data_IF_062253794177
#
_entry.id   IF_062253794177
#
_cell.length_a   1.000
_cell.length_b   1.000
_cell.length_c   1.000
_cell.angle_alpha   90.00
_cell.angle_beta   90.00
_cell.angle_gamma   90.00
#
_symmetry.space_group_name_H-M   'P 1'
#
loop_
_entity.id
_entity.type
_entity.pdbx_description
1 polymer ?
#
# COMPACT_ATOMS: atom_id res chain seq x y z
N UNK A 1 -38.49 -27.87 -24.20
CA UNK A 1 -37.71 -27.07 -23.56
C UNK A 1 -38.32 -25.93 -22.47
N UNK A 2 -38.17 -26.29 -21.53
CA UNK A 2 -38.21 -26.04 -20.59
C UNK A 2 -37.74 -24.26 -20.00
N UNK A 3 -38.94 -22.94 -19.85
CA UNK A 3 -39.19 -21.91 -19.78
C UNK A 3 -38.20 -21.48 -18.64
N UNK A 4 -38.39 -22.19 -17.62
CA UNK A 4 -37.62 -22.21 -16.36
C UNK A 4 -36.36 -22.10 -16.47
N UNK A 5 -35.62 -23.05 -17.24
CA UNK A 5 -34.12 -23.49 -17.51
C UNK A 5 -33.59 -22.15 -18.11
N UNK A 6 -34.71 -21.75 -18.91
CA UNK A 6 -33.87 -19.72 -19.62
C UNK A 6 -33.86 -18.75 -18.84
N UNK A 7 -34.82 -18.97 -17.84
CA UNK A 7 -34.59 -17.91 -16.68
C UNK A 7 -33.69 -18.04 -15.40
N UNK A 8 -33.38 -19.26 -14.89
CA UNK A 8 -32.18 -20.04 -14.57
C UNK A 8 -30.82 -19.67 -14.87
N UNK A 9 -30.66 -19.69 -16.27
CA UNK A 9 -29.43 -19.26 -16.84
C UNK A 9 -28.88 -18.18 -16.84
N UNK A 10 -30.09 -16.93 -17.42
CA UNK A 10 -30.30 -15.84 -17.21
C UNK A 10 -29.85 -15.03 -15.97
N UNK A 11 -30.29 -15.46 -14.93
CA UNK A 11 -29.90 -15.14 -12.81
C UNK A 11 -28.37 -15.86 -12.82
N UNK A 12 -28.14 -16.86 -13.20
CA UNK A 12 -26.77 -16.95 -13.23
C UNK A 12 -25.53 -16.09 -14.07
N UNK A 13 -25.97 -15.73 -14.98
CA UNK A 13 -25.50 -15.55 -16.29
C UNK A 13 -25.38 -13.67 -15.82
N UNK A 14 -26.16 -13.45 -14.96
CA UNK A 14 -26.64 -11.64 -14.43
C UNK A 14 -25.50 -11.40 -12.95
N UNK A 15 -25.79 -12.61 -11.95
CA UNK A 15 -24.89 -12.62 -10.94
C UNK A 15 -23.52 -12.70 -11.44
N UNK A 16 -23.00 -13.87 -12.31
CA UNK A 16 -22.14 -13.66 -12.88
C UNK A 16 -21.24 -12.23 -13.43
N UNK A 17 -22.02 -11.43 -13.99
CA UNK A 17 -21.98 -10.06 -14.78
C UNK A 17 -21.86 -8.99 -13.51
N UNK A 18 -22.67 -9.18 -12.89
CA UNK A 18 -22.43 -8.51 -11.29
C UNK A 18 -21.37 -9.02 -10.86
N UNK A 19 -20.69 -10.12 -10.72
CA UNK A 19 -19.24 -10.52 -9.94
C UNK A 19 -18.15 -10.06 -10.70
N UNK A 20 -18.32 -9.22 -11.97
CA UNK A 20 -17.11 -8.51 -12.54
C UNK A 20 -16.94 -6.87 -11.87
N UNK A 21 -18.10 -7.06 -11.10
CA UNK A 21 -17.31 -5.19 -10.66
C UNK A 21 -16.20 -5.50 -9.86
N UNK A 22 -14.76 -5.38 -11.10
CA UNK A 22 -13.82 -5.80 -10.74
C UNK A 22 -12.86 -4.98 -9.31
N UNK A 23 -13.33 -5.04 -7.93
CA UNK A 23 -12.70 -4.35 -7.11
C UNK A 23 -11.32 -4.29 -7.43
N UNK A 24 -10.66 -2.73 -7.97
CA UNK A 24 -9.47 -2.64 -8.25
C UNK A 24 -8.92 -2.69 -6.89
N UNK A 25 -7.14 -3.46 -7.66
CA UNK A 25 -6.38 -3.25 -6.49
C UNK A 25 -6.53 -2.01 -5.48
N UNK A 26 -5.86 -2.27 -4.05
CA UNK A 26 -5.19 -0.83 -3.46
C UNK A 26 -3.90 -1.14 -3.97
N UNK A 27 -3.46 0.80 -4.08
CA UNK A 27 -1.99 0.56 -4.13
C UNK A 27 -1.50 1.21 -2.85
N UNK A 28 -0.23 0.86 -2.59
CA UNK A 28 0.16 1.17 -1.80
C UNK A 28 1.77 1.94 -1.90
N UNK A 29 1.74 3.08 -2.17
CA UNK A 29 3.39 3.55 -2.57
C UNK A 29 4.18 4.02 -1.59
N UNK A 30 5.56 4.28 -2.25
CA UNK A 30 7.18 5.18 -1.11
C UNK A 30 7.01 5.69 -2.31
N UNK A 31 7.31 7.49 -2.04
CA UNK A 31 7.97 8.44 -2.52
C UNK A 31 9.15 8.98 -1.61
N UNK A 32 10.34 8.82 -2.50
CA UNK A 32 11.39 9.93 -1.88
C UNK A 32 11.36 11.16 -2.19
N UNK A 33 11.24 12.17 -1.08
CA UNK A 33 11.06 13.48 -0.92
C UNK A 33 12.33 14.03 -0.16
N UNK A 34 13.53 13.28 -0.30
CA UNK A 34 14.47 14.21 1.16
C UNK A 34 15.40 14.65 0.13
N UNK A 35 15.00 15.91 0.01
CA UNK A 35 15.29 17.18 -0.87
C UNK A 35 16.94 17.69 0.00
N UNK A 36 16.95 17.46 0.76
CA UNK A 36 18.23 18.01 1.37
C UNK A 36 19.59 17.05 1.38
N UNK A 37 19.32 16.12 1.69
CA UNK A 37 20.12 14.66 1.70
C UNK A 37 20.35 14.24 0.05
N UNK A 38 19.19 14.18 -0.65
CA UNK A 38 19.40 13.36 -1.74
C UNK A 38 19.57 11.35 -1.13
N UNK A 39 19.27 11.39 0.12
CA UNK A 39 19.78 9.84 0.25
C UNK A 39 18.57 9.09 -0.68
N UNK A 40 19.35 7.76 -0.47
CA UNK A 40 18.07 6.57 -1.29
C UNK A 40 17.13 6.65 -0.23
N UNK A 41 16.14 6.01 -0.18
CA UNK A 41 15.07 5.71 0.75
C UNK A 41 15.07 3.96 0.68
N UNK A 42 15.33 3.51 1.54
CA UNK A 42 14.96 1.71 1.62
C UNK A 42 13.56 1.59 2.35
N UNK A 43 13.29 0.66 1.73
CA UNK A 43 11.56 0.37 1.79
C UNK A 43 11.59 -1.05 1.96
N UNK A 44 11.19 -1.92 2.90
CA UNK A 44 10.63 -3.47 3.02
C UNK A 44 9.59 -3.44 4.11
N UNK A 45 8.62 -4.32 3.17
CA UNK A 45 7.12 -4.60 2.94
C UNK A 45 7.14 -5.84 3.34
N UNK A 46 5.98 -6.27 4.68
CA UNK A 46 5.28 -7.68 4.91
C UNK A 46 3.90 -7.64 5.37
N UNK A 47 3.38 -8.46 4.71
CA UNK A 47 2.00 -9.01 4.70
C UNK A 47 1.98 -10.33 5.27
N UNK A 48 1.67 -10.45 6.60
CA UNK A 48 1.56 -11.98 6.93
C UNK A 48 2.66 -12.85 6.39
N UNK A 49 2.89 -13.89 5.80
CA UNK A 49 3.69 -14.59 5.41
C UNK A 49 4.40 -13.63 3.86
N UNK A 50 3.75 -12.91 3.22
CA UNK A 50 3.86 -12.28 2.06
C UNK A 50 5.21 -11.30 2.16
N UNK A 51 6.27 -11.65 1.99
CA UNK A 51 7.74 -10.20 2.51
C UNK A 51 8.23 -10.57 1.10
N UNK A 52 8.26 -8.99 0.65
CA UNK A 52 8.58 -7.94 -0.35
C UNK A 52 9.59 -8.03 -0.87
N UNK A 53 10.82 -8.40 0.09
CA UNK A 53 12.12 -7.83 0.33
C UNK A 53 12.58 -6.25 0.75
N UNK A 54 13.32 -6.18 0.46
CA UNK A 54 14.37 -4.72 0.04
C UNK A 54 14.03 -3.88 -0.95
N UNK A 55 13.38 -3.24 -1.10
CA UNK A 55 13.19 -1.77 -2.27
C UNK A 55 14.12 -0.71 -2.28
N UNK A 56 15.10 -0.44 -3.13
CA UNK A 56 15.59 1.05 -3.15
C UNK A 56 14.83 2.06 -3.71
N UNK A 57 14.15 3.13 -3.51
CA UNK A 57 14.02 4.58 -4.06
C UNK A 57 14.69 5.42 -4.05
N UNK A 58 15.63 6.10 -5.17
CA UNK A 58 16.22 7.29 -4.83
C UNK A 58 15.75 8.11 -4.93
N UNK A 59 16.49 9.88 -4.96
CA UNK A 59 15.55 10.97 -4.98
C UNK A 59 15.37 10.91 -6.30
N UNK A 60 14.02 11.40 -6.53
CA UNK A 60 13.51 12.08 -7.63
C UNK A 60 13.33 10.90 -8.38
N UNK A 61 13.41 9.13 -8.29
CA UNK A 61 13.13 8.32 -8.67
C UNK A 61 11.33 8.19 -8.67
N UNK A 62 11.24 7.19 -9.95
CA UNK A 62 9.63 6.98 -9.59
C UNK A 62 9.08 6.20 -8.30
N UNK A 63 7.95 6.09 -7.93
CA UNK A 63 7.29 5.89 -6.65
C UNK A 63 7.76 4.60 -7.01
N UNK A 64 8.02 4.04 -5.46
CA UNK A 64 7.63 2.09 -5.17
C UNK A 64 6.52 2.23 -5.10
N UNK A 65 5.49 0.65 -5.87
CA UNK A 65 4.69 0.41 -6.01
C UNK A 65 3.99 -0.53 -5.15
N UNK A 66 2.88 -1.02 -4.28
CA UNK A 66 2.72 -2.29 -4.25
C UNK A 66 0.97 -2.43 -4.28
N UNK A 67 0.75 -3.58 -4.90
CA UNK A 67 -0.66 -3.50 -5.36
C UNK A 67 -1.10 -4.68 -4.70
N UNK A 68 -2.41 -4.73 -4.08
CA UNK A 68 -3.11 -5.82 -3.13
C UNK A 68 -4.41 -5.61 -3.35
N UNK A 69 -4.91 -6.77 -2.59
CA UNK A 69 -6.60 -6.87 -2.30
C UNK A 69 -7.08 -7.09 -0.99
N UNK A 70 -8.14 -6.64 -0.49
CA UNK A 70 -8.28 -7.03 1.02
C UNK A 70 -8.50 -8.96 1.19
N UNK A 71 -7.87 -9.27 2.04
CA UNK A 71 -8.76 -10.83 2.19
C UNK A 71 -9.72 -10.67 3.57
N UNK A 72 -10.43 -11.22 3.13
CA UNK A 72 -12.04 -10.86 4.26
C UNK A 72 -11.99 -11.60 5.36
N UNK A 73 -11.33 -12.82 5.37
CA UNK A 73 -11.18 -13.91 5.94
C UNK A 73 -9.93 -13.31 7.35
N UNK A 74 -9.06 -13.46 6.54
CA UNK A 74 -7.50 -12.99 7.86
C UNK A 74 -7.38 -12.22 7.51
N UNK A 75 -8.52 -10.87 7.03
CA UNK A 75 -7.72 -9.40 6.94
C UNK A 75 -6.48 -8.80 6.02
N UNK A 76 -6.12 -8.18 5.64
CA UNK A 76 -4.90 -7.35 5.26
C UNK A 76 -4.38 -6.55 5.91
N UNK A 77 -3.07 -6.53 6.44
CA UNK A 77 -2.02 -5.28 6.50
C UNK A 77 -0.85 -5.63 6.13
N UNK A 78 0.04 -4.10 6.36
CA UNK A 78 1.28 -4.00 5.26
C UNK A 78 1.99 -3.95 7.12
N UNK A 79 2.97 -4.10 6.68
CA UNK A 79 4.13 -3.95 8.39
C UNK A 79 5.18 -3.30 7.39
N UNK A 80 5.57 -1.73 7.24
CA UNK A 80 6.85 -1.34 6.70
C UNK A 80 8.09 -1.16 7.54
N UNK A 81 9.08 -0.98 7.38
CA UNK A 81 10.46 -0.50 7.92
C UNK A 81 11.23 0.12 6.74
N UNK A 82 11.33 1.35 6.82
CA UNK A 82 11.73 2.75 5.70
C UNK A 82 13.18 2.68 6.62
N UNK A 83 14.00 3.23 5.60
CA UNK A 83 15.31 3.42 6.36
C UNK A 83 16.17 4.64 4.93
N UNK A 84 16.62 5.65 5.68
CA UNK A 84 17.63 6.58 4.85
C UNK A 84 18.81 6.94 5.62
N UNK A 85 19.76 7.43 5.09
CA UNK A 85 21.03 8.29 5.78
C UNK A 85 22.11 7.42 5.08
N UNK A 86 23.42 7.85 5.66
CA UNK A 86 24.37 6.93 5.96
C UNK A 86 24.59 5.90 6.90
N UNK A 87 24.13 4.87 6.23
CA UNK A 87 24.26 3.37 7.16
C UNK A 87 22.86 3.14 7.44
N UNK A 88 22.15 4.05 6.74
CA UNK A 88 20.77 3.54 6.82
C UNK A 88 20.20 3.69 8.40
N UNK A 89 20.94 5.00 8.87
CA UNK A 89 20.69 5.12 10.49
C UNK A 89 19.33 5.38 11.14
N UNK A 90 18.71 6.59 9.75
CA UNK A 90 17.23 6.72 10.22
C UNK A 90 16.35 5.89 10.22
N UNK A 91 15.38 5.16 10.98
CA UNK A 91 14.86 4.13 10.56
C UNK A 91 13.20 4.71 11.21
N UNK A 92 12.28 4.28 10.65
CA UNK A 92 10.84 3.73 11.30
C UNK A 92 10.68 2.72 10.74
N UNK A 93 9.78 1.69 11.88
CA UNK A 93 9.20 0.11 11.69
C UNK A 93 7.65 0.65 12.09
N UNK A 94 6.10 0.47 11.11
CA UNK A 94 5.24 1.07 11.30
C UNK A 94 4.02 0.36 10.02
N UNK A 95 2.79 0.55 10.94
CA UNK A 95 2.00 -0.40 9.94
C UNK A 95 1.25 0.70 8.87
N UNK A 96 1.95 0.36 7.89
CA UNK A 96 1.16 1.30 6.83
C UNK A 96 0.28 1.21 5.81
N UNK A 97 -0.54 0.21 6.03
CA UNK A 97 -2.02 -0.18 5.53
C UNK A 97 -2.77 -1.25 6.68
N UNK A 98 -4.06 -1.27 6.73
CA UNK A 98 -4.86 -2.01 7.80
C UNK A 98 -6.22 -2.23 6.55
N UNK A 99 -6.69 -3.26 6.20
CA UNK A 99 -8.08 -3.70 6.09
C UNK A 99 -9.03 -3.12 6.88
N UNK A 100 -10.18 -2.59 6.59
CA UNK A 100 -11.25 -2.43 7.53
C UNK A 100 -12.63 -3.96 7.50
N UNK A 101 -13.03 -3.76 8.69
CA UNK A 101 -13.92 -4.98 8.23
C UNK A 101 -15.00 -5.43 7.02
N UNK A 102 -14.93 -4.22 6.70
CA UNK A 102 -15.83 -4.31 5.19
C UNK A 102 -14.73 -4.02 4.15
N UNK A 103 -14.63 -5.08 2.61
CA UNK A 103 -13.61 -4.52 1.94
C UNK A 103 -13.83 -3.58 1.31
N UNK A 104 -12.61 -3.19 1.06
CA UNK A 104 -12.81 -1.58 0.36
C UNK A 104 -12.03 -2.21 -1.29
N UNK A 105 -12.01 -1.23 -1.96
CA UNK A 105 -11.75 -1.76 -3.36
C UNK A 105 -10.56 0.18 -3.57
N UNK A 106 -9.69 0.15 -4.48
CA UNK A 106 -9.14 1.05 -5.25
C UNK A 106 -8.61 1.71 -4.82
N UNK A 107 -8.33 1.57 -3.18
CA UNK A 107 -7.82 2.86 -2.30
C UNK A 107 -6.23 2.90 -2.60
N UNK A 108 -6.03 4.16 -2.56
CA UNK A 108 -4.14 4.63 -2.68
C UNK A 108 -3.83 5.45 -1.51
N UNK A 109 -2.89 4.76 -0.51
CA UNK A 109 -2.22 5.13 0.11
C UNK A 109 -0.47 5.27 -0.43
N UNK A 110 -0.27 6.69 -0.38
CA UNK A 110 1.04 7.29 -0.51
C UNK A 110 1.76 7.74 1.02
N UNK A 111 2.54 7.11 1.05
CA UNK A 111 3.68 7.47 1.94
C UNK A 111 5.05 8.29 1.12
N UNK A 112 5.34 9.29 1.93
CA UNK A 112 6.23 10.42 1.39
C UNK A 112 7.10 10.62 2.14
N UNK A 113 8.31 10.37 1.96
CA UNK A 113 9.74 10.26 2.84
C UNK A 113 10.74 11.64 2.52
N UNK A 114 9.99 13.04 3.75
CA UNK A 114 10.89 14.07 3.67
C UNK A 114 11.94 13.99 4.44
N UNK A 115 12.36 15.20 4.37
CA UNK A 115 13.82 15.56 5.52
C UNK A 115 13.53 15.42 6.72
N UNK A 116 11.94 15.92 7.29
CA UNK A 116 11.74 15.64 8.72
C UNK A 116 10.96 15.05 9.12
N UNK A 117 10.68 13.89 7.98
CA UNK A 117 9.93 12.83 8.54
C UNK A 117 8.83 12.07 7.32
N UNK A 118 7.92 11.71 8.31
CA UNK A 118 7.23 10.69 7.17
C UNK A 118 5.47 11.24 7.51
N UNK A 119 5.42 11.22 5.73
CA UNK A 119 4.11 12.11 5.79
C UNK A 119 3.28 10.87 4.42
N UNK A 120 1.99 11.03 5.16
CA UNK A 120 0.63 10.16 4.11
C UNK A 120 -0.39 11.05 4.03
N UNK A 121 -0.57 10.28 2.63
CA UNK A 121 -1.77 10.80 1.71
C UNK A 121 -2.34 10.13 1.02
N UNK A 122 -4.04 9.80 1.34
CA UNK A 122 -4.86 8.92 1.30
C UNK A 122 -6.00 9.50 -0.08
N UNK A 123 -5.62 8.84 -1.14
CA UNK A 123 -6.72 9.15 -2.46
C UNK A 123 -6.32 10.26 -3.04
N UNK A 124 -4.94 11.06 -3.16
CA UNK A 124 -4.85 12.04 -3.37
C UNK A 124 -5.17 13.02 -2.48
N UNK A 125 -5.83 13.14 -1.24
CA UNK A 125 -5.90 14.18 -0.70
C UNK A 125 -4.70 14.86 0.18
N UNK A 126 -4.78 16.06 0.86
CA UNK A 126 -3.61 16.84 1.33
C UNK A 126 -2.80 15.94 2.23
N UNK A 127 -1.52 15.96 2.19
CA UNK A 127 -0.55 14.98 3.05
C UNK A 127 -0.58 15.27 4.29
N UNK A 128 -0.45 14.07 5.56
CA UNK A 128 -0.26 14.84 6.63
C UNK A 128 1.02 14.25 7.02
N UNK A 129 1.51 14.77 8.11
CA UNK A 129 3.05 14.26 8.87
C UNK A 129 2.30 13.32 10.00
N UNK A 130 2.85 11.64 9.45
CA UNK A 130 2.27 10.73 11.07
C UNK A 130 3.56 10.65 11.59
N UNK A 131 4.98 10.57 11.19
CA UNK A 131 5.94 10.43 12.06
C UNK A 131 7.45 11.29 11.54
N UNK A 132 8.19 11.24 12.87
CA UNK A 132 9.30 12.17 12.74
C UNK A 132 10.16 11.12 12.49
N UNK A 133 11.75 11.30 12.01
CA UNK A 133 12.58 10.63 12.02
C UNK A 133 13.32 9.89 13.60
N UNK A 134 13.85 8.62 13.66
CA UNK A 134 14.35 8.35 14.68
C UNK A 134 15.52 7.65 14.09
N UNK A 135 16.77 8.58 14.70
CA UNK A 135 18.50 7.78 14.41
C UNK A 135 18.40 6.87 15.36
N UNK A 136 18.66 5.59 14.61
CA UNK A 136 19.13 4.54 15.36
C UNK A 136 20.55 4.50 15.52
N UNK A 137 21.42 4.88 16.83
CA UNK A 137 22.61 5.20 17.22
C UNK A 137 23.15 3.42 17.67
N UNK A 138 23.96 2.89 16.32
CA UNK A 138 24.43 1.56 16.55
C UNK A 138 25.44 1.62 16.78
#
# INVERSE_FOLDING_TARGET
MNSFSFVFLVTIALFAELSEARCHKHVLTFQNSLASSHDTLQVHCKSGNDDLGVHFVKFSDPVYDIRFGDNIFIGTYWDCLIQHGPKMEYVLNFRAYTSGPVPRCGQWHTWIAKDDGIYFSKNGKPEEKKFDWTKYNS
#
